data_IF_870878963936
#
_entry.id   IF_870878963936
#
_cell.length_a   1.000
_cell.length_b   1.000
_cell.length_c   1.000
_cell.angle_alpha   90.00
_cell.angle_beta   90.00
_cell.angle_gamma   90.00
#
_symmetry.space_group_name_H-M   'P 1'
#
loop_
_entity.id
_entity.type
_entity.pdbx_description
1 polymer ?
#
# COMPACT_ATOMS: atom_id res chain seq x y z
N UNK A 1 10.75 -13.55 -9.14
CA UNK A 1 11.27 -12.09 -9.52
C UNK A 1 10.44 -11.99 -11.00
N UNK A 2 9.63 -10.56 -10.86
CA UNK A 2 9.46 -10.40 -12.61
C UNK A 2 10.43 -8.78 -12.90
N UNK A 3 10.67 -8.92 -14.02
CA UNK A 3 11.74 -7.84 -14.60
C UNK A 3 10.95 -6.75 -14.92
N UNK A 4 10.71 -5.83 -13.97
CA UNK A 4 10.07 -4.60 -14.54
C UNK A 4 10.83 -3.18 -13.74
N UNK A 5 11.40 -2.68 -15.39
CA UNK A 5 12.20 -0.95 -14.78
C UNK A 5 11.49 -0.17 -13.86
N UNK A 6 12.28 -1.02 -12.66
CA UNK A 6 12.25 0.49 -12.11
C UNK A 6 12.49 2.12 -11.97
N UNK A 7 12.88 2.30 -13.17
CA UNK A 7 13.12 3.59 -13.68
C UNK A 7 13.70 4.27 -12.56
N UNK A 8 14.84 3.55 -12.09
CA UNK A 8 15.83 4.52 -11.41
C UNK A 8 14.68 4.60 -9.79
N UNK A 9 13.85 4.37 -9.25
CA UNK A 9 12.94 3.93 -8.52
C UNK A 9 13.34 2.74 -7.63
N UNK A 10 13.86 3.15 -6.12
CA UNK A 10 13.83 1.75 -5.07
C UNK A 10 13.37 1.51 -4.70
N UNK A 11 12.80 0.48 -4.04
CA UNK A 11 11.77 0.03 -3.04
C UNK A 11 10.71 -1.10 -3.61
N UNK A 12 11.11 -1.15 -4.56
CA UNK A 12 9.58 -1.98 -5.25
C UNK A 12 10.35 -3.32 -5.87
N UNK A 13 9.51 -4.58 -5.83
CA UNK A 13 9.77 -5.80 -5.79
C UNK A 13 8.37 -6.72 -6.60
N UNK A 14 8.51 -6.68 -7.93
CA UNK A 14 7.54 -7.39 -8.56
C UNK A 14 7.79 -8.89 -8.25
N UNK A 15 6.79 -9.74 -8.23
CA UNK A 15 6.96 -11.14 -7.88
C UNK A 15 5.76 -11.72 -8.17
N UNK A 16 5.53 -13.02 -8.27
CA UNK A 16 4.72 -13.60 -8.41
C UNK A 16 4.71 -14.76 -7.55
N UNK A 17 3.27 -15.38 -7.08
CA UNK A 17 2.99 -16.26 -5.99
C UNK A 17 2.55 -17.02 -6.98
N UNK A 18 2.56 -18.56 -7.04
CA UNK A 18 2.47 -19.88 -7.65
C UNK A 18 1.78 -19.50 -9.42
N UNK A 19 2.84 -18.59 -10.11
CA UNK A 19 2.06 -17.77 -11.33
C UNK A 19 0.69 -17.33 -11.53
N UNK A 20 -0.11 -16.81 -10.56
CA UNK A 20 -1.32 -16.98 -10.47
C UNK A 20 -1.40 -15.61 -9.66
N UNK A 21 -0.90 -15.10 -8.84
CA UNK A 21 -1.24 -13.74 -8.23
C UNK A 21 0.61 -13.14 -8.12
N UNK A 22 -0.01 -11.84 -8.80
CA UNK A 22 1.24 -10.81 -8.87
C UNK A 22 1.34 -10.06 -7.53
N UNK A 23 2.18 -9.99 -7.02
CA UNK A 23 2.58 -8.85 -5.79
C UNK A 23 3.77 -8.02 -6.23
N UNK A 24 3.40 -6.84 -5.93
CA UNK A 24 4.21 -5.65 -6.25
C UNK A 24 4.58 -5.07 -4.41
N UNK A 25 5.69 -5.59 -3.80
CA UNK A 25 5.83 -4.75 -2.71
C UNK A 25 7.01 -3.78 -2.68
N UNK A 26 6.39 -3.13 -1.98
CA UNK A 26 6.57 -1.66 -1.87
C UNK A 26 6.80 -0.98 -0.60
N UNK A 27 8.27 0.01 -0.33
CA UNK A 27 8.98 0.65 0.70
C UNK A 27 8.93 2.21 -0.21
N UNK A 28 7.96 2.64 0.36
CA UNK A 28 8.06 4.43 0.10
C UNK A 28 9.14 5.07 1.14
N UNK A 29 9.64 5.91 0.46
CA UNK A 29 10.46 6.64 1.30
C UNK A 29 10.74 7.95 0.80
N UNK A 30 12.22 8.71 1.73
CA UNK A 30 12.64 10.03 0.95
C UNK A 30 13.69 9.63 0.07
N UNK A 31 13.49 8.87 -0.94
CA UNK A 31 14.78 8.45 -2.12
C UNK A 31 15.21 9.28 -2.82
N UNK A 32 15.84 8.73 -3.84
CA UNK A 32 16.60 10.00 -4.49
C UNK A 32 15.92 11.25 -5.58
N UNK A 33 14.30 11.34 -5.05
CA UNK A 33 14.12 12.53 -5.94
C UNK A 33 13.72 13.80 -4.52
N UNK A 34 13.97 14.51 -5.04
CA UNK A 34 13.71 16.22 -4.20
C UNK A 34 12.09 16.40 -3.85
N UNK A 35 11.19 15.88 -5.26
CA UNK A 35 10.17 16.05 -5.54
C UNK A 35 9.24 15.31 -4.96
N UNK A 36 9.44 13.94 -5.58
CA UNK A 36 8.68 13.01 -6.10
C UNK A 36 9.02 12.07 -4.79
N UNK A 37 8.59 12.33 -3.34
CA UNK A 37 9.37 11.79 -1.86
C UNK A 37 8.08 10.83 -1.50
N UNK A 38 8.35 9.40 -1.11
CA UNK A 38 7.09 8.64 -0.32
C UNK A 38 6.19 8.50 -1.16
N UNK A 39 5.23 8.81 -1.00
CA UNK A 39 4.02 7.97 -2.28
C UNK A 39 4.75 8.40 -3.36
N UNK A 40 5.02 9.76 -3.78
CA UNK A 40 5.39 10.01 -4.89
C UNK A 40 6.22 9.41 -5.78
N UNK A 41 6.85 8.57 -4.97
CA UNK A 41 7.81 7.03 -5.47
C UNK A 41 6.45 5.85 -6.17
N UNK A 42 5.71 5.93 -5.64
CA UNK A 42 4.78 5.16 -5.87
C UNK A 42 3.85 5.22 -6.99
N UNK A 43 3.62 6.77 -7.33
CA UNK A 43 3.01 7.33 -7.96
C UNK A 43 3.64 7.08 -9.49
N UNK A 44 4.91 7.80 -9.22
CA UNK A 44 5.56 7.43 -10.49
C UNK A 44 5.94 6.56 -11.10
N UNK A 45 5.80 5.10 -10.40
CA UNK A 45 5.74 4.12 -10.30
C UNK A 45 4.65 3.17 -10.83
N UNK A 46 3.13 3.53 -10.63
CA UNK A 46 2.39 3.20 -11.72
C UNK A 46 2.13 4.42 -12.50
N UNK A 47 2.44 5.35 -12.84
CA UNK A 47 2.53 6.21 -14.49
C UNK A 47 3.60 5.25 -15.49
N UNK A 48 4.40 4.32 -15.04
CA UNK A 48 5.44 3.85 -15.76
C UNK A 48 4.83 2.50 -16.07
N UNK A 49 4.43 1.41 -15.05
CA UNK A 49 3.57 0.21 -14.83
C UNK A 49 1.97 -0.08 -15.28
N UNK A 50 1.73 1.22 -15.11
CA UNK A 50 0.07 1.05 -14.92
C UNK A 50 -0.85 -0.16 -16.13
N UNK A 51 -0.61 0.21 -16.95
CA UNK A 51 -0.79 -1.00 -18.24
C UNK A 51 -0.27 -2.84 -17.89
N UNK A 52 0.96 -2.95 -16.62
CA UNK A 52 1.43 -4.01 -16.76
C UNK A 52 0.55 -4.48 -15.52
N UNK A 53 0.43 -3.45 -14.50
CA UNK A 53 -0.80 -3.44 -13.12
C UNK A 53 -2.40 -3.93 -13.46
N UNK A 54 -2.92 -3.31 -14.21
CA UNK A 54 -4.05 -3.15 -14.82
C UNK A 54 -4.35 -4.89 -15.27
N UNK A 55 -3.62 -5.27 -15.81
CA UNK A 55 -4.22 -6.59 -16.96
C UNK A 55 -3.49 -8.04 -15.44
N UNK A 56 -3.75 -8.06 -14.42
CA UNK A 56 -3.66 -8.74 -13.39
C UNK A 56 -4.06 -9.32 -12.18
N UNK A 57 -4.16 -10.12 -11.90
CA UNK A 57 -4.59 -11.01 -10.25
C UNK A 57 -3.64 -10.39 -9.69
N UNK A 58 -3.75 -8.96 -9.04
CA UNK A 58 -2.47 -7.77 -8.21
C UNK A 58 -3.09 -7.34 -6.87
N UNK A 59 -1.62 -7.86 -6.13
CA UNK A 59 -1.22 -7.21 -4.34
C UNK A 59 -0.67 -6.22 -4.75
N UNK A 60 -0.80 -5.10 -4.52
CA UNK A 60 0.08 -3.85 -3.84
C UNK A 60 0.28 -3.81 -2.67
N UNK A 61 1.22 -3.95 -2.01
CA UNK A 61 1.15 -3.96 -0.57
C UNK A 61 2.92 -3.84 0.18
N UNK A 62 2.46 -2.78 1.21
CA UNK A 62 3.90 -2.40 2.30
C UNK A 62 3.87 -1.11 2.75
N UNK A 63 4.78 -0.59 3.45
CA UNK A 63 4.72 0.84 3.90
C UNK A 63 5.26 2.14 3.03
N UNK A 64 3.73 2.82 2.67
CA UNK A 64 3.77 4.19 1.59
C UNK A 64 4.28 4.89 2.01
N UNK A 65 4.42 4.95 3.87
CA UNK A 65 4.65 6.32 4.94
C UNK A 65 3.98 7.30 4.16
N UNK A 66 2.83 6.92 4.17
CA UNK A 66 1.71 8.59 3.60
C UNK A 66 0.35 8.05 3.77
N UNK A 67 -0.40 9.09 4.20
CA UNK A 67 -1.80 8.42 4.25
C UNK A 67 -2.70 9.87 3.96
N UNK A 68 -4.06 9.74 3.45
CA UNK A 68 -4.97 11.65 2.64
C UNK A 68 -4.69 12.21 3.43
N UNK A 69 -4.37 12.11 5.08
CA UNK A 69 -4.71 12.98 5.75
C UNK A 69 -3.64 14.48 5.61
N UNK A 70 -2.50 13.62 5.07
CA UNK A 70 -1.09 14.34 4.67
C UNK A 70 -1.36 14.77 3.48
N UNK A 71 -2.57 14.66 2.43
CA UNK A 71 -2.82 15.42 1.21
C UNK A 71 -2.43 17.14 0.93
N UNK A 72 -2.03 17.55 -0.05
CA UNK A 72 -1.52 19.11 -0.19
C UNK A 72 -2.16 19.17 -1.60
N UNK A 73 -3.36 20.72 -1.50
CA UNK A 73 -4.06 20.66 -2.84
C UNK A 73 -3.00 21.51 -3.69
N UNK A 74 -2.37 21.69 -3.72
CA UNK A 74 -1.15 22.17 -4.79
C UNK A 74 0.03 21.11 -5.71
N UNK A 75 -0.76 19.79 -5.32
CA UNK A 75 0.18 18.54 -5.54
C UNK A 75 -0.80 17.39 -6.25
N UNK A 76 -0.26 16.47 -6.92
CA UNK A 76 -1.30 15.79 -8.23
C UNK A 76 -0.65 14.51 -8.18
N UNK A 77 0.46 14.17 -6.96
CA UNK A 77 1.07 12.58 -6.28
C UNK A 77 0.36 12.76 -4.90
N UNK A 78 -0.82 12.91 -4.53
CA UNK A 78 -0.80 13.10 -3.13
C UNK A 78 -1.55 11.28 -2.59
N UNK A 79 -1.46 10.83 -1.48
CA UNK A 79 -1.87 9.29 -1.56
C UNK A 79 -3.56 9.60 -1.84
N UNK A 80 -4.04 10.37 -2.03
CA UNK A 80 -5.65 10.03 -2.90
C UNK A 80 -5.20 10.00 -4.26
N UNK A 81 -4.42 10.72 -4.68
CA UNK A 81 -4.51 10.68 -6.10
C UNK A 81 -4.16 8.86 -6.45
N UNK A 82 -3.01 8.47 -5.58
CA UNK A 82 -2.44 7.19 -5.76
C UNK A 82 -3.85 6.20 -5.58
N UNK A 83 -4.46 6.38 -4.89
CA UNK A 83 -5.46 5.76 -4.49
C UNK A 83 -7.06 5.68 -5.53
N UNK A 84 -6.59 6.89 -6.05
CA UNK A 84 -7.69 6.95 -7.26
C UNK A 84 -7.89 6.59 -8.54
N UNK A 85 -5.99 6.17 -8.86
CA UNK A 85 -4.86 5.56 -10.36
C UNK A 85 -5.32 3.85 -9.78
N UNK A 86 -5.30 3.75 -8.73
CA UNK A 86 -5.38 2.52 -8.80
C UNK A 86 -7.02 2.08 -8.79
N UNK A 87 -7.76 2.47 -8.14
CA UNK A 87 -9.41 2.42 -8.26
C UNK A 87 -9.79 2.40 -9.81
N UNK A 88 -8.97 3.83 -10.50
CA UNK A 88 -9.48 4.01 -12.13
C UNK A 88 -9.04 2.15 -12.75
N UNK A 89 -7.95 1.54 -12.32
CA UNK A 89 -7.39 0.18 -12.79
C UNK A 89 -8.41 -1.15 -12.26
N UNK A 90 -9.00 -1.20 -11.04
CA UNK A 90 -9.76 -1.76 -10.70
C UNK A 90 -9.20 -2.55 -9.79
N UNK A 91 -8.31 -1.85 -8.59
CA UNK A 91 -7.75 -2.01 -7.19
C UNK A 91 -7.87 -1.08 -6.57
N UNK A 92 -8.19 -1.83 -5.37
CA UNK A 92 -8.82 -0.90 -4.20
C UNK A 92 -7.67 -1.12 -2.83
N UNK A 93 -7.95 -0.49 -2.06
CA UNK A 93 -7.90 -0.93 -0.74
C UNK A 93 -8.34 -1.90 0.05
N UNK A 94 -8.13 -3.39 0.82
CA UNK A 94 -7.78 -4.13 1.10
C UNK A 94 -9.14 -3.39 2.60
N UNK A 95 -8.17 -2.84 3.52
CA UNK A 95 -8.56 -2.75 4.46
C UNK A 95 -10.29 -1.57 4.56
N UNK A 96 -10.05 -0.53 3.53
CA UNK A 96 -11.09 0.16 3.39
C UNK A 96 -12.35 -0.80 2.46
N UNK A 97 -12.13 -1.59 2.07
CA UNK A 97 -13.36 -2.41 1.54
C UNK A 97 -13.76 -3.02 2.27
N UNK A 98 -13.36 -3.85 3.33
CA UNK A 98 -13.99 -4.79 4.40
C UNK A 98 -14.63 -3.24 5.51
N UNK A 99 -13.75 -2.68 6.07
CA UNK A 99 -14.43 -1.77 6.95
C UNK A 99 -15.02 -0.79 6.76
N UNK A 100 -15.06 0.18 5.39
CA UNK A 100 -16.02 0.74 5.18
C UNK A 100 -15.46 2.02 5.27
N UNK A 101 -14.30 2.32 6.29
CA UNK A 101 -13.72 3.63 6.61
C UNK A 101 -13.49 4.31 5.22
N UNK A 102 -13.15 5.81 5.46
CA UNK A 102 -12.46 6.60 4.64
C UNK A 102 -11.33 6.54 5.27
N UNK A 103 -10.90 6.76 3.54
CA UNK A 103 -9.05 7.38 3.46
C UNK A 103 -8.84 8.74 4.46
N UNK A 104 -7.78 8.35 5.09
CA UNK A 104 -7.67 9.41 6.24
C UNK A 104 -8.18 9.32 7.41
N UNK A 105 -9.36 8.11 7.49
CA UNK A 105 -9.90 8.05 8.89
C UNK A 105 -10.38 7.05 8.73
N UNK A 106 -9.04 6.15 9.10
CA UNK A 106 -8.87 5.00 10.09
C UNK A 106 -8.56 4.68 11.00
N UNK A 107 -9.76 3.69 11.85
CA UNK A 107 -9.83 3.47 12.94
C UNK A 107 -8.34 2.97 14.09
N UNK A 108 -7.60 1.89 12.42
CA UNK A 108 -6.98 1.04 13.36
C UNK A 108 -5.71 1.63 12.78
N UNK A 109 -4.78 1.81 13.46
CA UNK A 109 -3.18 2.13 13.35
C UNK A 109 -2.59 0.92 12.79
N UNK A 110 -1.68 0.61 11.72
CA UNK A 110 -0.17 0.58 11.65
C UNK A 110 0.94 0.77 11.70
N UNK A 111 1.18 1.52 12.36
CA UNK A 111 2.30 2.33 12.94
C UNK A 111 2.27 3.39 14.02
N UNK A 112 2.99 3.27 15.11
CA UNK A 112 3.21 4.03 16.25
C UNK A 112 4.47 4.50 16.50
N UNK A 113 4.37 5.97 16.08
CA UNK A 113 6.04 6.82 16.04
C UNK A 113 6.71 6.51 17.19
N UNK A 114 7.94 6.43 16.90
CA UNK A 114 9.20 6.38 17.91
C UNK A 114 8.26 5.56 19.44
N UNK A 115 7.29 3.75 19.00
CA UNK A 115 6.51 3.07 19.81
C UNK A 115 5.95 3.44 21.15
N UNK A 116 5.02 4.92 20.70
CA UNK A 116 4.65 5.94 21.51
C UNK A 116 2.93 5.35 21.37
N UNK A 117 2.29 4.56 21.79
CA UNK A 117 0.69 4.88 21.72
C UNK A 117 0.22 5.64 21.29
N UNK A 118 0.26 6.90 21.98
CA UNK A 118 -0.19 8.60 21.59
C UNK A 118 0.10 9.31 20.22
N UNK A 119 0.96 8.10 18.98
CA UNK A 119 1.33 9.07 18.33
C UNK A 119 0.90 7.67 17.23
N UNK A 120 -0.36 7.73 17.15
CA UNK A 120 -0.49 6.31 15.75
C UNK A 120 -1.07 6.98 14.55
N UNK A 121 -0.56 5.99 13.41
CA UNK A 121 -0.84 6.40 12.23
C UNK A 121 -0.97 5.05 11.24
N UNK A 122 -1.83 5.71 9.84
CA UNK A 122 -2.12 4.01 9.35
C UNK A 122 -1.15 4.57 7.88
N UNK A 123 0.00 3.73 7.79
CA UNK A 123 -0.18 3.89 6.37
C UNK A 123 0.85 3.08 5.52
N UNK A 124 0.53 1.68 6.21
CA UNK A 124 0.73 0.38 5.70
C UNK A 124 -0.53 0.16 4.81
N UNK A 125 -0.45 -0.49 4.04
CA UNK A 125 -1.73 -0.62 3.00
C UNK A 125 -1.07 -1.80 2.17
N UNK A 126 -2.52 -2.99 2.10
CA UNK A 126 -2.52 -3.71 0.89
C UNK A 126 -3.76 -3.15 -0.37
N UNK A 127 -3.23 -3.04 -1.04
CA UNK A 127 -4.50 -3.38 -2.41
C UNK A 127 -4.49 -4.30 -3.33
N UNK A 128 -5.72 -4.75 -3.25
CA UNK A 128 -6.02 -5.83 -4.63
C UNK A 128 -6.79 -5.53 -5.64
N UNK A 129 -6.63 -6.87 -6.24
CA UNK A 129 -7.69 -6.54 -7.82
C UNK A 129 -9.10 -7.44 -7.27
N UNK A 130 -10.07 -6.38 -7.85
CA UNK A 130 -11.11 -6.45 -7.33
C UNK A 130 -11.82 -8.15 -7.43
N UNK A 131 -11.17 -8.99 -8.25
CA UNK A 131 -11.43 -10.45 -8.32
C UNK A 131 -10.58 -11.50 -7.04
N UNK A 132 -10.03 -10.70 -5.93
CA UNK A 132 -9.41 -11.57 -4.67
C UNK A 132 -9.98 -10.83 -3.68
N UNK A 133 -11.04 -9.59 -3.43
CA UNK A 133 -11.56 -9.85 -2.51
C UNK A 133 -12.56 -10.71 -1.74
N UNK A 134 -13.36 -11.68 -2.46
CA UNK A 134 -14.78 -12.33 -2.16
C UNK A 134 -13.67 -14.04 -1.25
N UNK A 135 -12.04 -13.89 -1.26
CA UNK A 135 -11.26 -15.14 -0.98
C UNK A 135 -10.20 -14.49 0.07
N UNK A 136 -10.21 -12.95 -0.01
CA UNK A 136 -9.38 -12.39 0.97
C UNK A 136 -9.84 -11.91 2.33
N UNK A 137 -9.22 -12.03 3.43
CA UNK A 137 -9.54 -11.84 4.96
C UNK A 137 -8.49 -10.84 5.23
N UNK A 138 -8.33 -9.64 6.11
CA UNK A 138 -7.49 -8.77 6.57
C UNK A 138 -7.75 -8.73 7.70
N UNK A 139 -6.57 -8.34 8.69
CA UNK A 139 -6.52 -8.00 9.93
C UNK A 139 -5.31 -7.32 10.36
N UNK A 140 -5.00 -6.36 11.02
CA UNK A 140 -4.09 -5.46 11.97
C UNK A 140 -3.71 -5.97 12.67
N UNK A 141 -2.89 -5.88 13.25
CA UNK A 141 -1.56 -6.48 14.41
C UNK A 141 -2.09 -5.54 15.71
N UNK A 142 -2.03 -6.31 16.50
CA UNK A 142 -2.62 -5.58 17.78
C UNK A 142 -1.32 -4.52 18.49
N UNK A 143 -1.28 -3.38 19.27
CA UNK A 143 -0.35 -2.60 19.66
C UNK A 143 0.45 -3.25 21.05
N UNK A 144 -0.65 -4.28 21.48
CA UNK A 144 -0.19 -4.83 23.15
C UNK A 144 0.59 -6.24 22.58
N UNK A 145 0.68 -6.42 21.59
CA UNK A 145 1.13 -7.57 21.55
C UNK A 145 2.74 -7.28 20.34
N UNK A 146 2.64 -6.31 19.50
CA UNK A 146 3.36 -6.00 18.80
C UNK A 146 4.82 -5.09 18.97
N UNK A 147 4.05 -3.75 20.13
CA UNK A 147 5.17 -2.71 20.17
C UNK A 147 6.33 -3.12 20.82
N UNK A 148 6.41 -4.18 21.77
CA UNK A 148 7.56 -4.20 22.17
C UNK A 148 8.56 -4.66 21.49
N UNK A 149 8.36 -5.12 20.17
CA UNK A 149 9.26 -5.56 18.61
C UNK A 149 9.47 -4.35 17.57
N UNK A 150 7.86 -3.87 16.91
CA UNK A 150 8.26 -3.03 15.86
C UNK A 150 7.56 -1.98 16.49
N UNK A 151 7.83 -0.68 15.73
CA UNK A 151 6.63 0.67 15.93
C UNK A 151 5.44 -0.07 14.89
N UNK A 152 5.80 -0.78 13.95
CA UNK A 152 4.73 -1.14 12.69
C UNK A 152 3.71 -2.45 13.54
N UNK A 153 2.88 -2.42 13.14
CA UNK A 153 2.00 -3.33 13.26
C UNK A 153 1.98 -4.18 12.12
N UNK A 154 1.74 -5.61 12.16
CA UNK A 154 1.55 -6.40 10.93
C UNK A 154 0.34 -6.37 9.78
N UNK A 155 0.25 -6.24 8.79
CA UNK A 155 -1.18 -5.99 8.19
C UNK A 155 -1.00 -7.47 7.43
N UNK A 156 -1.82 -8.35 7.85
CA UNK A 156 -2.31 -9.44 7.40
C UNK A 156 -3.09 -9.55 6.12
N UNK A 157 -2.61 -10.54 5.03
CA UNK A 157 -4.08 -10.51 4.36
C UNK A 157 -3.72 -12.15 4.16
N UNK A 158 -4.71 -13.08 4.50
CA UNK A 158 -5.40 -14.11 4.15
C UNK A 158 -6.28 -14.50 2.79
N UNK A 159 -5.61 -14.84 1.98
CA UNK A 159 -6.26 -15.46 0.55
C UNK A 159 -6.73 -17.04 0.22
N UNK A 160 -7.82 -17.23 0.72
CA UNK A 160 -7.91 -18.96 -0.01
C UNK A 160 -8.26 -18.86 -1.53
N UNK A 161 -6.80 -19.62 -1.96
CA UNK A 161 -6.57 -20.07 -2.99
C UNK A 161 -7.70 -20.31 -3.85
N UNK A 162 -7.81 -20.01 -4.64
CA UNK A 162 -8.77 -20.73 -5.21
C UNK A 162 -8.21 -21.30 -7.22
#
# INVERSE_FOLDING_TARGET
MLDWDSNGLESFLPFTIDNKITVLAVWTRHANSPTFRYIGQLWKYLQAHKTRVENRRMIICGDLNSNACWDVWDRWWNHSDVVKELSSIGIESVYHHYTGEQQGKESQPTFFMHRKVARPYHIDYAFASADLFQSTEISVGRADEWLAFSDHMPLVLDIACV
#
